data_IF_694867645178
#
_entry.id   IF_694867645178
#
_cell.length_a   1.000
_cell.length_b   1.000
_cell.length_c   1.000
_cell.angle_alpha   90.00
_cell.angle_beta   90.00
_cell.angle_gamma   90.00
#
_symmetry.space_group_name_H-M   'P 1'
#
loop_
_entity.id
_entity.type
_entity.pdbx_description
1 polymer ?
#
# COMPACT_ATOMS: atom_id res chain seq x y z
N UNK A 1 9.93 61.84 -21.14
CA UNK A 1 10.23 60.30 -20.99
C UNK A 1 10.52 59.75 -20.21
N UNK A 2 10.73 60.42 -18.99
CA UNK A 2 10.83 60.04 -17.46
C UNK A 2 9.79 59.48 -17.24
N UNK A 3 8.73 60.12 -16.71
CA UNK A 3 7.09 59.23 -16.71
C UNK A 3 6.75 58.23 -17.05
N UNK A 4 7.29 57.76 -18.09
CA UNK A 4 6.96 56.57 -19.50
C UNK A 4 7.96 55.22 -18.79
N UNK A 5 8.82 55.91 -18.65
CA UNK A 5 9.40 55.18 -17.73
C UNK A 5 9.68 54.00 -16.27
N UNK A 6 8.70 55.25 -15.56
CA UNK A 6 8.60 55.00 -14.10
C UNK A 6 7.17 54.09 -14.08
N UNK A 7 6.73 54.32 -15.30
CA UNK A 7 5.20 53.04 -15.35
C UNK A 7 5.63 51.70 -15.93
N UNK A 8 6.30 51.93 -16.58
CA UNK A 8 7.36 50.33 -16.90
C UNK A 8 7.97 49.52 -16.41
N UNK A 9 8.70 49.97 -15.13
CA UNK A 9 9.11 49.75 -14.45
C UNK A 9 8.20 49.32 -12.96
N UNK A 10 7.15 49.70 -12.75
CA UNK A 10 6.46 49.15 -11.83
C UNK A 10 5.14 47.85 -12.48
N UNK A 11 5.39 48.38 -14.09
CA UNK A 11 4.76 47.12 -14.48
C UNK A 11 5.13 45.51 -14.39
N UNK A 12 7.03 46.07 -14.96
CA UNK A 12 7.56 44.56 -14.71
C UNK A 12 8.03 44.22 -13.03
N UNK A 13 7.83 45.16 -12.26
CA UNK A 13 7.86 44.96 -10.89
C UNK A 13 6.56 43.64 -10.59
N UNK A 14 5.31 44.27 -10.77
CA UNK A 14 4.30 43.40 -10.71
C UNK A 14 4.30 42.01 -11.15
N UNK A 15 4.80 42.13 -12.82
CA UNK A 15 5.02 40.84 -13.78
C UNK A 15 6.10 39.98 -12.70
N UNK A 16 7.40 40.34 -12.76
CA UNK A 16 7.83 39.63 -11.50
C UNK A 16 7.39 38.91 -10.47
N UNK A 17 6.58 39.87 -9.72
CA UNK A 17 6.05 39.24 -8.35
C UNK A 17 5.29 38.02 -8.90
N UNK A 18 4.14 38.11 -9.48
CA UNK A 18 3.29 36.87 -10.13
C UNK A 18 4.36 35.76 -10.78
N UNK A 19 5.29 35.80 -11.12
CA UNK A 19 6.33 35.01 -11.46
C UNK A 19 6.69 34.18 -10.49
N UNK A 20 7.01 34.66 -9.49
CA UNK A 20 7.69 34.23 -8.24
C UNK A 20 6.63 33.48 -7.52
N UNK A 21 5.68 34.24 -7.57
CA UNK A 21 4.45 33.88 -6.56
C UNK A 21 4.20 31.98 -7.36
N UNK A 22 4.32 32.16 -8.90
CA UNK A 22 3.44 30.93 -9.44
C UNK A 22 4.86 29.85 -9.40
N UNK A 23 6.16 30.06 -8.82
CA UNK A 23 7.45 29.37 -8.87
C UNK A 23 7.27 28.82 -6.70
N UNK A 24 6.89 29.59 -6.24
CA UNK A 24 5.90 29.13 -4.78
C UNK A 24 5.12 28.41 -4.63
N UNK A 25 4.40 28.37 -5.54
CA UNK A 25 3.26 27.52 -5.45
C UNK A 25 3.40 26.11 -6.47
N UNK A 26 4.44 25.46 -6.90
CA UNK A 26 4.96 24.36 -6.96
C UNK A 26 5.03 24.11 -6.27
N UNK A 27 4.83 22.94 -5.56
CA UNK A 27 5.44 21.88 -4.72
C UNK A 27 5.71 20.84 -5.45
N UNK A 28 6.84 20.90 -5.72
CA UNK A 28 7.70 19.21 -6.31
C UNK A 28 7.01 18.46 -5.80
N UNK A 29 6.17 17.80 -6.04
CA UNK A 29 5.74 16.05 -5.97
C UNK A 29 6.93 15.38 -6.30
N UNK A 30 7.69 15.28 -5.64
CA UNK A 30 9.15 14.06 -5.91
C UNK A 30 8.15 12.43 -5.16
N UNK A 31 7.89 11.94 -6.49
CA UNK A 31 7.80 10.51 -5.84
C UNK A 31 8.65 10.07 -5.30
N UNK A 32 9.40 10.27 -4.08
CA UNK A 32 10.09 9.32 -3.31
C UNK A 32 8.72 8.29 -3.20
N UNK A 33 9.21 7.53 -3.41
CA UNK A 33 8.18 5.96 -2.93
C UNK A 33 8.68 5.71 -1.32
N UNK A 34 7.69 6.31 -0.26
CA UNK A 34 8.57 6.44 0.89
C UNK A 34 9.03 4.43 1.22
N UNK A 35 10.18 4.66 1.39
CA UNK A 35 10.02 3.17 2.28
C UNK A 35 9.33 3.54 3.73
N UNK A 36 8.47 3.14 3.88
CA UNK A 36 7.97 2.99 5.06
C UNK A 36 8.17 1.94 5.94
N UNK A 37 9.18 2.06 6.60
CA UNK A 37 9.64 0.80 7.63
C UNK A 37 8.41 0.72 8.40
N UNK A 38 7.64 -0.58 8.71
CA UNK A 38 7.05 -0.64 9.59
C UNK A 38 6.77 -0.56 11.34
N UNK A 39 7.41 1.11 11.57
CA UNK A 39 8.48 1.92 12.67
C UNK A 39 7.19 1.69 13.05
N UNK A 40 6.82 1.14 14.29
CA UNK A 40 6.06 1.69 15.22
C UNK A 40 4.06 0.57 14.72
N UNK A 41 4.07 0.21 13.25
CA UNK A 41 2.45 -0.71 13.27
C UNK A 41 2.23 -1.92 13.83
N UNK A 42 1.68 -2.47 13.56
CA UNK A 42 1.16 -4.25 13.75
C UNK A 42 0.32 -4.43 12.47
N UNK A 43 1.23 -5.31 12.19
CA UNK A 43 -0.25 -5.90 11.06
C UNK A 43 -1.08 -7.04 11.86
N UNK A 44 -2.60 -7.26 11.33
CA UNK A 44 -3.02 -8.30 12.36
C UNK A 44 -4.30 -8.57 11.16
N UNK A 45 -4.70 -10.27 11.22
CA UNK A 45 -5.77 -10.25 10.43
C UNK A 45 -7.49 -9.97 11.69
N UNK A 46 -8.09 -9.46 10.79
CA UNK A 46 -9.56 -9.51 11.13
C UNK A 46 -10.59 -10.54 10.39
N UNK A 47 -11.45 -11.64 11.23
CA UNK A 47 -12.42 -12.26 10.79
C UNK A 47 -14.11 -11.44 10.62
N UNK A 48 -14.47 -11.63 9.86
CA UNK A 48 -15.55 -10.83 9.52
C UNK A 48 -16.45 -11.83 8.91
N UNK A 49 -17.90 -12.24 9.60
CA UNK A 49 -18.47 -13.38 9.45
C UNK A 49 -19.11 -12.96 8.04
N UNK A 50 -19.04 -11.71 7.45
CA UNK A 50 -19.77 -11.97 6.31
C UNK A 50 -19.34 -11.43 5.06
N UNK A 51 -18.00 -10.95 5.51
CA UNK A 51 -17.04 -10.70 4.41
C UNK A 51 -15.42 -11.72 4.42
N UNK A 52 -15.43 -12.44 5.33
CA UNK A 52 -14.19 -13.20 5.47
C UNK A 52 -13.34 -12.73 6.20
N UNK A 53 -11.45 -13.43 5.88
CA UNK A 53 -10.84 -12.82 6.67
C UNK A 53 -9.99 -11.19 5.89
N UNK A 54 -9.93 -10.49 6.81
CA UNK A 54 -9.04 -9.11 6.17
C UNK A 54 -7.48 -8.35 6.65
N UNK A 55 -6.85 -8.35 5.71
CA UNK A 55 -5.46 -7.87 6.54
C UNK A 55 -5.58 -6.29 6.71
N UNK A 56 -5.48 -5.69 8.33
CA UNK A 56 -5.30 -4.35 8.51
C UNK A 56 -4.00 -4.23 9.48
N UNK A 57 -3.79 -2.98 9.45
CA UNK A 57 -2.60 -2.22 9.99
C UNK A 57 -2.88 -1.20 11.19
N UNK A 58 -2.10 -0.81 12.29
CA UNK A 58 -2.85 0.27 13.01
C UNK A 58 -1.29 0.32 13.45
N UNK A 59 -1.53 1.75 14.21
CA UNK A 59 -0.15 1.80 15.24
C UNK A 59 -0.12 0.93 16.45
N UNK A 60 1.01 0.96 16.86
CA UNK A 60 1.41 0.23 18.24
C UNK A 60 0.62 0.77 19.46
N UNK A 61 -0.07 2.45 19.39
CA UNK A 61 -0.82 2.89 20.45
C UNK A 61 -2.39 2.54 19.83
N UNK A 62 -2.91 1.96 19.15
CA UNK A 62 -4.02 1.34 18.29
C UNK A 62 -4.74 2.34 17.60
N UNK A 63 -4.07 3.66 17.59
CA UNK A 63 -4.90 4.66 16.27
C UNK A 63 -4.09 4.08 15.15
N UNK A 64 -4.71 4.72 13.83
CA UNK A 64 -4.31 5.04 12.89
C UNK A 64 -4.83 3.47 11.81
N UNK A 65 -5.96 2.84 12.22
CA UNK A 65 -6.08 1.83 12.15
C UNK A 65 -6.67 1.80 10.48
N UNK A 66 -6.32 0.58 9.63
CA UNK A 66 -6.33 1.37 8.45
C UNK A 66 -6.26 -0.20 7.71
N UNK A 67 -7.30 -0.20 6.24
CA UNK A 67 -7.34 -2.26 5.97
C UNK A 67 -6.37 -2.01 5.01
N UNK A 68 -5.69 -2.99 4.57
CA UNK A 68 -4.31 -3.43 3.77
C UNK A 68 -5.93 -4.04 2.16
N UNK A 69 -5.57 -3.31 1.50
CA UNK A 69 -6.38 -3.30 0.25
C UNK A 69 -5.74 -4.43 -1.05
N UNK A 70 -6.03 -5.74 -1.21
CA UNK A 70 -5.58 -6.36 -1.86
C UNK A 70 -6.58 -7.12 -2.85
N UNK A 71 -6.37 -7.19 -4.26
CA UNK A 71 -7.06 -7.09 -5.17
C UNK A 71 -7.23 -8.61 -5.95
N UNK A 72 -8.32 -9.66 -4.56
CA UNK A 72 -8.39 -10.90 -5.07
C UNK A 72 -8.97 -11.23 -6.44
N UNK A 73 -9.12 -12.20 -6.63
CA UNK A 73 -10.29 -12.42 -7.44
C UNK A 73 -11.68 -13.41 -6.85
N UNK A 74 -12.77 -13.22 -7.67
CA UNK A 74 -14.04 -13.50 -7.37
C UNK A 74 -13.89 -15.08 -6.37
N UNK A 75 -14.10 -16.09 -5.50
CA UNK A 75 -14.18 -16.91 -4.73
C UNK A 75 -12.46 -17.14 -4.73
N UNK A 76 -11.72 -16.09 -4.11
CA UNK A 76 -10.62 -16.55 -3.33
C UNK A 76 -11.03 -15.43 -1.99
N UNK A 77 -10.08 -16.22 -1.06
CA UNK A 77 -10.33 -15.97 0.32
C UNK A 77 -8.95 -15.54 0.98
N UNK A 78 -8.30 -14.71 1.86
CA UNK A 78 -7.22 -14.73 2.51
C UNK A 78 -8.03 -15.67 3.45
N UNK A 79 -6.66 -16.59 3.89
CA UNK A 79 -6.72 -17.37 4.86
C UNK A 79 -6.36 -17.16 6.66
N UNK A 80 -5.88 -17.70 7.89
CA UNK A 80 -5.88 -16.95 9.16
C UNK A 80 -4.20 -17.00 9.13
N UNK A 81 -3.51 -16.91 8.40
CA UNK A 81 -2.25 -16.77 8.12
C UNK A 81 -1.27 -15.54 7.58
N UNK A 82 -0.72 -14.38 8.23
CA UNK A 82 0.08 -13.29 7.69
C UNK A 82 1.54 -13.35 8.00
N UNK A 83 2.44 -13.04 6.86
CA UNK A 83 4.15 -12.38 7.67
C UNK A 83 4.30 -11.61 6.89
N UNK A 84 5.40 -10.55 7.49
CA UNK A 84 5.92 -9.61 7.03
C UNK A 84 7.18 -10.25 6.53
N UNK A 85 8.01 -9.02 5.45
CA UNK A 85 9.10 -9.66 5.31
C UNK A 85 10.07 -8.58 6.75
N UNK A 86 11.72 -9.01 6.83
CA UNK A 86 12.13 -8.58 7.44
C UNK A 86 12.54 -7.00 7.45
N UNK A 87 11.97 -6.35 6.30
CA UNK A 87 12.50 -4.89 5.98
C UNK A 87 11.07 -4.20 6.19
N UNK A 88 10.19 -5.00 6.69
CA UNK A 88 8.44 -4.35 6.31
C UNK A 88 8.06 -4.46 5.34
N UNK A 89 8.54 -4.02 4.28
CA UNK A 89 8.27 -3.96 2.87
C UNK A 89 7.10 -4.50 1.95
N UNK A 90 7.09 -6.08 2.37
CA UNK A 90 6.40 -7.03 2.06
C UNK A 90 5.14 -7.53 3.22
N UNK A 91 3.78 -8.67 2.41
CA UNK A 91 3.52 -9.19 2.99
C UNK A 91 3.19 -10.26 2.90
N UNK A 92 3.59 -11.53 3.31
CA UNK A 92 3.12 -12.88 2.34
C UNK A 92 1.60 -13.92 3.30
N UNK A 93 0.81 -13.77 2.58
CA UNK A 93 -0.27 -14.56 3.57
C UNK A 93 -0.78 -15.79 2.24
N UNK A 94 -1.71 -16.41 2.78
CA UNK A 94 -2.28 -17.57 2.01
C UNK A 94 -3.35 -17.27 1.60
N UNK A 95 -3.43 -17.45 0.49
CA UNK A 95 -5.04 -17.73 -0.14
C UNK A 95 -5.67 -19.06 -0.57
N UNK A 96 -6.72 -19.17 -0.06
CA UNK A 96 -7.95 -20.10 -0.32
C UNK A 96 -8.64 -19.75 -1.32
N UNK A 97 -8.71 -21.15 -2.15
CA UNK A 97 -10.26 -21.00 -3.61
C UNK A 97 -10.31 -22.22 -4.22
N UNK A 98 -11.42 -22.52 -4.84
CA UNK A 98 -11.54 -23.55 -5.22
C UNK A 98 -13.03 -24.15 -3.93
N UNK A 99 -13.64 -25.30 -3.93
CA UNK A 99 -14.07 -25.93 -3.24
C UNK A 99 -13.80 -27.74 -3.42
N UNK A 100 -14.66 -28.86 -2.17
CA UNK A 100 -13.71 -29.63 -2.20
C UNK A 100 -12.33 -30.49 -3.24
N UNK A 101 -12.33 -31.26 -4.36
CA UNK A 101 -11.75 -31.91 -4.16
C UNK A 101 -11.17 -31.03 -5.02
N UNK A 102 -11.05 -29.68 -5.89
CA UNK A 102 -11.00 -28.30 -6.25
C UNK A 102 -10.12 -27.19 -4.98
N UNK A 103 -10.14 -27.80 -3.70
CA UNK A 103 -9.33 -26.82 -2.89
C UNK A 103 -8.35 -26.52 -3.38
N UNK A 104 -7.47 -25.25 -2.60
CA UNK A 104 -6.06 -25.23 -2.64
C UNK A 104 -5.76 -24.21 -2.02
N UNK A 105 -4.53 -23.77 -0.98
CA UNK A 105 -4.23 -22.65 -0.70
C UNK A 105 -3.22 -22.49 -1.04
N UNK A 106 -2.85 -20.98 -2.21
CA UNK A 106 -1.53 -20.96 -2.84
C UNK A 106 -1.10 -19.36 -1.62
N UNK A 107 0.59 -19.40 -2.03
CA UNK A 107 0.92 -17.99 -1.72
C UNK A 107 1.37 -17.47 -2.57
N UNK A 108 0.74 -16.14 -1.35
CA UNK A 108 0.54 -15.04 -2.22
C UNK A 108 1.60 -14.04 -1.57
N UNK A 109 2.19 -12.69 -2.00
CA UNK A 109 2.70 -11.65 -1.44
C UNK A 109 2.55 -10.27 -2.46
N UNK A 110 2.80 -9.20 -1.46
CA UNK A 110 2.26 -8.07 -1.61
C UNK A 110 2.97 -6.83 -1.56
N UNK A 111 3.29 -5.69 -1.65
CA UNK A 111 3.69 -4.14 -1.26
C UNK A 111 2.53 -4.79 0.54
N UNK A 112 3.18 -3.57 1.12
CA UNK A 112 2.75 -3.66 2.58
C UNK A 112 0.86 -2.38 2.49
N UNK A 113 1.20 -1.77 1.58
CA UNK A 113 -0.14 -1.02 1.60
C UNK A 113 -0.83 -2.16 0.69
N UNK A 114 -1.18 -3.43 0.41
CA UNK A 114 -1.66 -4.46 -0.79
C UNK A 114 -1.66 -4.12 -2.00
N UNK A 115 -0.74 -3.24 -2.72
CA UNK A 115 -0.34 -3.29 -4.14
C UNK A 115 0.10 -4.53 -4.18
N UNK A 116 1.18 -4.56 -5.82
CA UNK A 116 1.82 -4.97 -6.24
C UNK A 116 1.60 -7.26 -5.98
N UNK A 117 0.31 -7.42 -5.50
CA UNK A 117 -0.03 -8.62 -5.41
C UNK A 117 0.23 -9.87 -6.07
N UNK A 118 1.27 -10.67 -5.91
CA UNK A 118 1.79 -11.09 -6.81
C UNK A 118 1.45 -13.12 -6.50
N UNK A 119 1.53 -13.90 -6.92
CA UNK A 119 1.45 -15.30 -6.79
C UNK A 119 2.65 -15.97 -6.39
N UNK A 120 3.48 -16.25 -5.53
CA UNK A 120 4.28 -16.75 -5.16
C UNK A 120 4.43 -17.90 -5.17
N UNK A 121 3.40 -19.01 -5.17
CA UNK A 121 2.84 -20.54 -5.27
C UNK A 121 1.97 -20.76 -5.55
N UNK A 122 1.81 -21.69 -6.72
CA UNK A 122 0.29 -22.51 -7.08
C UNK A 122 0.71 -23.27 -6.66
N UNK A 123 -0.46 -23.38 -5.72
CA UNK A 123 -0.38 -25.17 -5.21
C UNK A 123 -1.66 -26.26 -5.62
N UNK A 124 -1.16 -27.22 -6.56
CA UNK A 124 -1.70 -28.44 -6.52
C UNK A 124 -3.27 -28.57 -6.54
N UNK A 125 -4.62 -28.51 -6.69
CA UNK A 125 -5.55 -28.84 -6.96
C UNK A 125 -5.58 -30.24 -5.86
N UNK A 126 -6.38 -30.03 -4.55
CA UNK A 126 -6.86 -31.27 -3.43
C UNK A 126 -5.52 -31.81 -2.81
N UNK A 127 -4.46 -30.83 -2.80
CA UNK A 127 -3.10 -31.52 -2.29
C UNK A 127 -3.38 -30.51 -0.82
N UNK A 128 -3.76 -30.28 -0.26
CA UNK A 128 -4.34 -30.18 1.47
C UNK A 128 -3.92 -28.84 1.39
N UNK A 129 -3.39 -28.03 2.93
CA UNK A 129 -2.73 -26.94 3.56
C UNK A 129 -1.61 -26.35 3.25
N UNK A 130 -1.25 -25.17 3.05
CA UNK A 130 0.08 -24.27 2.98
C UNK A 130 0.23 -24.15 4.64
N UNK A 131 0.85 -23.80 4.86
CA UNK A 131 1.86 -23.29 5.86
C UNK A 131 2.52 -21.94 6.33
N UNK A 132 2.34 -20.97 6.58
CA UNK A 132 3.87 -19.97 6.53
C UNK A 132 4.87 -20.36 7.84
N UNK A 133 5.88 -21.17 7.16
CA UNK A 133 6.80 -20.86 8.41
C UNK A 133 7.69 -20.08 8.66
N UNK A 134 8.94 -19.45 9.66
CA UNK A 134 9.76 -18.97 9.89
C UNK A 134 11.50 -19.10 9.70
N UNK A 135 11.99 -18.55 9.13
CA UNK A 135 13.38 -19.33 9.16
C UNK A 135 14.21 -17.98 10.37
N UNK A 136 14.15 -18.37 11.40
CA UNK A 136 15.19 -17.90 12.08
C UNK A 136 16.34 -17.59 11.87
#
# INVERSE_FOLDING_TARGET
MKKLILGSFALLMFSASMLIFQISCKKSAEAETPVVPLNNKVVFLQYRHNVGTEIWMMNYDGTGKVKVNVALSAGQSINDEVRLSPDGRKLFFIVSSGSNETYKEDLYSCDIDGRNLNKLYDMPAGSGNTILGSVN
#
